data_IF_502309457139
#
_entry.id   IF_502309457139
#
_cell.length_a   1.000
_cell.length_b   1.000
_cell.length_c   1.000
_cell.angle_alpha   90.00
_cell.angle_beta   90.00
_cell.angle_gamma   90.00
#
_symmetry.space_group_name_H-M   'P 1'
#
loop_
_entity.id
_entity.type
_entity.pdbx_description
1 polymer ?
#
# COMPACT_ATOMS: atom_id res chain seq x y z
N UNK A 1 -15.72 -6.05 -15.94
CA UNK A 1 -15.66 -5.96 -13.87
C UNK A 1 -15.02 -5.55 -13.72
N UNK A 2 -13.55 -6.49 -14.01
CA UNK A 2 -12.43 -6.06 -12.75
C UNK A 2 -11.43 -4.30 -13.89
N UNK A 3 -11.70 -4.75 -15.14
CA UNK A 3 -10.91 -3.55 -15.86
C UNK A 3 -11.56 -2.17 -15.64
N UNK A 4 -12.84 -2.31 -15.44
CA UNK A 4 -13.38 -0.98 -15.49
C UNK A 4 -13.27 -0.56 -13.71
N UNK A 5 -12.67 -1.33 -12.43
CA UNK A 5 -12.43 -1.31 -11.31
C UNK A 5 -11.27 -0.66 -11.47
N UNK A 6 -10.27 -1.00 -12.14
CA UNK A 6 -8.91 -0.64 -11.98
C UNK A 6 -8.95 0.83 -13.14
N UNK A 7 -10.09 0.74 -13.88
CA UNK A 7 -9.63 2.63 -14.74
C UNK A 7 -10.62 3.42 -13.55
N UNK A 8 -11.33 2.85 -12.71
CA UNK A 8 -11.84 3.83 -11.45
C UNK A 8 -10.87 4.02 -10.62
N UNK A 9 -10.02 3.33 -10.57
CA UNK A 9 -8.82 3.19 -9.46
C UNK A 9 -7.85 3.97 -9.83
N UNK A 10 -6.98 3.80 -10.84
CA UNK A 10 -6.55 4.82 -11.60
C UNK A 10 -6.53 6.39 -11.45
N UNK A 11 -8.01 6.47 -12.03
CA UNK A 11 -8.29 8.07 -11.82
C UNK A 11 -8.37 8.32 -10.37
N UNK A 12 -8.75 7.93 -9.70
CA UNK A 12 -8.82 7.89 -8.09
C UNK A 12 -7.20 8.56 -7.71
N UNK A 13 -6.38 7.64 -7.82
CA UNK A 13 -5.51 7.96 -7.36
C UNK A 13 -4.51 8.96 -7.77
N UNK A 14 -4.80 8.88 -9.32
CA UNK A 14 -4.19 10.10 -9.79
C UNK A 14 -4.35 11.38 -9.53
N UNK A 15 -5.43 11.67 -9.32
CA UNK A 15 -6.48 13.09 -8.80
C UNK A 15 -5.71 13.39 -7.23
N UNK A 16 -5.20 12.15 -6.35
CA UNK A 16 -5.09 12.42 -5.34
C UNK A 16 -3.46 12.52 -5.29
N UNK A 17 -2.98 12.12 -6.15
CA UNK A 17 -1.69 11.99 -6.35
C UNK A 17 -1.18 13.75 -6.75
N UNK A 18 -1.74 14.21 -7.82
CA UNK A 18 -1.85 15.71 -7.95
C UNK A 18 -2.08 16.80 -6.90
N UNK A 19 -2.92 16.06 -6.08
CA UNK A 19 -2.87 17.29 -4.61
C UNK A 19 -1.91 16.46 -3.20
N UNK A 20 -1.30 15.84 -3.99
CA UNK A 20 -0.05 15.11 -2.27
C UNK A 20 1.06 16.68 -2.59
N UNK A 21 0.81 16.57 -1.70
CA UNK A 21 1.97 17.26 -0.74
C UNK A 21 2.95 16.95 -0.11
N UNK A 22 4.09 16.77 -0.33
CA UNK A 22 5.18 15.81 0.82
C UNK A 22 5.95 16.19 1.73
N UNK A 23 5.75 17.85 2.10
CA UNK A 23 6.25 18.92 2.87
C UNK A 23 5.57 18.16 4.16
N UNK A 24 4.44 18.05 4.20
CA UNK A 24 3.95 18.05 5.83
C UNK A 24 4.55 16.34 6.42
N UNK A 25 4.84 15.72 5.67
CA UNK A 25 5.12 14.23 6.24
C UNK A 25 6.90 13.86 6.20
N UNK A 26 7.65 14.86 5.14
CA UNK A 26 9.20 15.08 5.36
C UNK A 26 9.90 15.33 6.35
N UNK A 27 8.87 16.24 7.14
CA UNK A 27 9.12 17.03 8.92
C UNK A 27 9.23 15.58 9.28
N UNK A 28 7.98 15.41 9.21
CA UNK A 28 7.61 13.75 10.78
C UNK A 28 9.01 12.33 10.04
N UNK A 29 9.11 12.42 9.19
CA UNK A 29 10.10 11.31 8.31
C UNK A 29 11.46 11.25 9.16
N UNK A 30 12.05 13.09 9.13
CA UNK A 30 12.95 13.40 9.70
C UNK A 30 13.43 12.68 11.17
N UNK A 31 12.55 12.23 11.89
CA UNK A 31 12.17 11.39 12.94
C UNK A 31 12.66 10.07 12.45
N UNK A 32 13.83 9.28 12.88
CA UNK A 32 14.20 7.93 12.41
C UNK A 32 13.50 7.05 13.19
N UNK A 33 12.43 6.58 12.81
CA UNK A 33 11.80 5.25 13.47
C UNK A 33 12.38 4.22 13.13
N UNK A 34 12.93 3.25 14.29
CA UNK A 34 13.45 1.82 13.61
C UNK A 34 12.08 0.86 14.67
N UNK A 35 11.09 0.75 13.33
CA UNK A 35 10.17 -0.26 13.81
C UNK A 35 10.79 -1.60 14.86
N UNK A 36 9.89 -1.79 15.98
CA UNK A 36 10.25 -2.75 16.74
C UNK A 36 9.20 -3.99 16.34
N UNK A 37 9.81 -4.95 16.16
CA UNK A 37 8.60 -6.20 16.04
C UNK A 37 7.85 -6.32 17.52
N UNK A 38 6.87 -6.16 17.90
CA UNK A 38 6.10 -6.64 18.83
C UNK A 38 5.81 -7.91 19.31
N UNK A 39 7.16 -8.23 20.81
CA UNK A 39 7.35 -9.22 21.07
C UNK A 39 5.85 -10.13 21.79
N UNK A 40 4.74 -9.94 21.76
CA UNK A 40 3.96 -10.64 21.35
C UNK A 40 3.47 -10.97 20.30
N UNK A 41 3.64 -10.99 19.00
CA UNK A 41 3.77 -11.54 17.73
C UNK A 41 4.91 -12.47 17.70
N UNK A 42 5.86 -12.19 18.19
CA UNK A 42 6.94 -13.37 18.36
C UNK A 42 6.82 -14.60 19.13
N UNK A 43 5.92 -14.47 20.11
CA UNK A 43 5.74 -15.54 21.19
C UNK A 43 4.27 -16.38 21.11
N UNK A 44 3.37 -16.10 19.97
CA UNK A 44 2.17 -16.90 20.08
C UNK A 44 2.44 -18.27 19.07
N UNK A 45 2.22 -19.10 19.79
CA UNK A 45 2.22 -20.39 19.74
C UNK A 45 1.23 -21.11 18.27
N UNK A 46 0.25 -20.15 18.54
CA UNK A 46 -1.45 -20.90 17.51
C UNK A 46 -1.21 -20.04 16.34
N UNK A 47 -0.78 -21.59 15.24
CA UNK A 47 -0.73 -21.15 13.42
C UNK A 47 -1.68 -19.48 13.34
N UNK A 48 -3.01 -19.26 13.88
CA UNK A 48 -4.14 -18.77 13.67
C UNK A 48 -3.36 -17.32 13.75
N UNK A 49 -2.84 -16.90 14.66
CA UNK A 49 -2.72 -15.64 15.04
C UNK A 49 -1.49 -14.83 14.00
N UNK A 50 -0.61 -15.68 13.43
CA UNK A 50 0.02 -15.28 12.40
C UNK A 50 0.01 -15.20 11.19
N UNK A 51 -1.23 -15.62 10.74
CA UNK A 51 -1.75 -15.45 9.99
C UNK A 51 -3.08 -13.90 9.24
N UNK A 52 -3.00 -12.79 10.84
CA UNK A 52 -3.96 -11.99 10.44
C UNK A 52 -2.62 -10.88 10.63
N UNK A 53 -2.83 -9.98 9.74
CA UNK A 53 -1.99 -9.02 10.05
C UNK A 53 -2.43 -8.29 10.52
N UNK A 54 -1.88 -7.53 12.05
CA UNK A 54 -2.09 -6.04 12.77
C UNK A 54 -2.00 -4.77 12.36
N UNK A 55 -0.89 -4.84 11.36
CA UNK A 55 -0.52 -3.52 11.09
C UNK A 55 -0.61 -3.08 10.01
N UNK A 56 -0.16 -3.87 8.72
CA UNK A 56 0.15 -3.79 7.38
C UNK A 56 -0.40 -5.10 6.42
N UNK A 57 -1.29 -5.22 6.02
CA UNK A 57 -1.27 -6.24 4.88
C UNK A 57 -0.99 -6.09 3.68
N UNK A 58 -0.24 -6.28 3.11
CA UNK A 58 0.34 -6.65 1.61
C UNK A 58 -0.36 -7.31 0.70
N UNK A 59 -1.21 -6.88 -0.55
CA UNK A 59 -1.97 -7.69 -1.33
C UNK A 59 -3.61 -7.56 -0.76
N UNK A 60 -4.58 -8.11 -1.54
CA UNK A 60 -6.16 -7.63 -1.32
C UNK A 60 -6.58 -9.12 -0.32
N UNK A 61 -5.64 -9.57 0.50
CA UNK A 61 -6.40 -10.34 1.17
C UNK A 61 -7.26 -9.83 2.95
N UNK A 62 -7.19 -8.95 2.68
CA UNK A 62 -7.07 -8.13 4.34
C UNK A 62 -7.22 -6.77 3.94
N UNK A 63 -7.59 -6.58 2.52
CA UNK A 63 -7.65 -5.48 1.90
C UNK A 63 -9.19 -4.68 2.32
N UNK A 64 -9.51 -3.64 3.23
CA UNK A 64 -10.67 -2.84 4.20
C UNK A 64 -10.72 -3.56 5.12
N UNK A 65 -9.80 -4.14 5.59
CA UNK A 65 -10.27 -4.34 7.29
C UNK A 65 -9.95 -2.82 8.08
N UNK A 66 -10.54 -2.99 8.85
CA UNK A 66 -10.55 -1.55 9.73
C UNK A 66 -9.43 -1.15 10.89
N UNK A 67 -9.26 -2.38 10.92
CA UNK A 67 -7.84 -2.15 12.29
C UNK A 67 -6.71 -1.70 10.56
N UNK A 68 -6.71 -2.21 9.49
CA UNK A 68 -5.64 -2.14 8.40
C UNK A 68 -5.73 -0.30 7.67
N UNK A 69 -6.89 -0.37 7.80
CA UNK A 69 -6.83 1.20 7.21
C UNK A 69 -5.89 2.01 7.57
N UNK A 70 -5.31 2.51 8.51
CA UNK A 70 -4.55 3.41 8.97
C UNK A 70 -3.01 3.36 8.21
N UNK A 71 -2.77 1.91 7.75
CA UNK A 71 -1.73 1.60 6.85
C UNK A 71 -2.20 2.00 5.27
N UNK A 72 -3.77 2.39 4.76
CA UNK A 72 -3.85 2.39 3.18
C UNK A 72 -2.99 3.69 3.08
N UNK A 73 -3.22 4.72 3.95
CA UNK A 73 -2.71 6.22 3.75
C UNK A 73 -1.40 5.90 3.05
N UNK A 74 -0.62 4.78 4.30
CA UNK A 74 0.91 4.92 4.06
C UNK A 74 1.56 3.70 2.84
N UNK A 75 0.22 3.56 2.40
CA UNK A 75 0.77 2.17 0.91
C UNK A 75 0.56 3.48 -0.09
N UNK A 76 -0.58 4.44 -0.18
CA UNK A 76 -0.79 5.75 -0.91
C UNK A 76 0.59 6.46 -0.82
N UNK A 77 0.76 6.97 0.02
CA UNK A 77 2.04 7.81 0.05
C UNK A 77 3.40 7.17 -0.54
N UNK A 78 3.92 5.24 -0.05
CA UNK A 78 4.55 5.23 -0.67
C UNK A 78 4.83 5.22 -2.14
N UNK A 79 3.50 4.95 -2.83
CA UNK A 79 3.68 4.84 -4.19
C UNK A 79 3.53 6.29 -4.96
N UNK A 80 2.95 7.41 -4.13
CA UNK A 80 3.37 8.45 -4.76
C UNK A 80 4.89 9.00 -4.92
N UNK A 81 5.44 8.58 -3.38
CA UNK A 81 6.95 8.59 -3.65
C UNK A 81 8.03 7.95 -4.62
N UNK A 82 7.41 6.68 -4.54
CA UNK A 82 7.96 6.32 -5.97
C UNK A 82 8.04 6.73 -7.32
N UNK A 83 6.97 7.35 -7.78
CA UNK A 83 6.30 8.26 -9.02
C UNK A 83 6.91 9.33 -9.03
N UNK A 84 7.01 9.98 -7.86
CA UNK A 84 7.96 10.72 -7.80
C UNK A 84 9.39 11.20 -7.79
N UNK A 85 10.02 10.01 -7.68
CA UNK A 85 11.43 9.38 -7.22
C UNK A 85 11.47 9.55 -8.93
N UNK A 86 10.66 8.40 -9.61
CA UNK A 86 10.83 7.42 -11.11
C UNK A 86 10.59 8.51 -12.40
N UNK A 87 10.26 9.74 -11.96
CA UNK A 87 9.55 10.47 -13.02
C UNK A 87 8.15 9.33 -13.88
N UNK A 88 7.98 8.55 -13.37
CA UNK A 88 6.95 7.94 -14.79
C UNK A 88 5.95 7.91 -14.43
N UNK A 89 4.52 7.86 -15.31
CA UNK A 89 3.11 7.98 -15.17
C UNK A 89 2.48 6.71 -14.33
N UNK A 90 1.47 6.99 -13.64
CA UNK A 90 1.16 5.71 -12.76
C UNK A 90 0.43 5.03 -13.54
N UNK A 91 0.00 4.89 -15.11
CA UNK A 91 -0.70 3.96 -15.73
C UNK A 91 0.49 3.26 -16.29
N UNK A 92 1.90 3.42 -16.83
CA UNK A 92 2.83 2.41 -16.36
C UNK A 92 2.91 1.09 -15.46
N UNK A 93 2.83 1.79 -14.16
CA UNK A 93 2.32 0.75 -13.21
C UNK A 93 1.55 0.21 -13.20
N UNK A 94 0.02 0.39 -13.71
CA UNK A 94 -0.81 -0.37 -13.53
C UNK A 94 -0.97 -1.29 -14.42
N UNK A 95 -0.25 -0.92 -16.10
CA UNK A 95 -0.37 -1.69 -16.62
C UNK A 95 0.81 -3.39 -16.59
N UNK A 96 1.90 -2.76 -16.05
CA UNK A 96 2.77 -3.44 -15.54
C UNK A 96 2.26 -4.82 -14.57
N UNK A 97 1.49 -4.15 -13.59
CA UNK A 97 0.40 -4.80 -12.37
C UNK A 97 0.12 -6.27 -13.33
N UNK A 98 -1.17 -5.06 -13.68
CA UNK A 98 -2.46 -6.44 -14.79
C UNK A 98 -1.45 -7.86 -15.57
N UNK A 99 -0.62 -7.07 -16.12
CA UNK A 99 0.09 -8.58 -16.41
C UNK A 99 0.65 -9.81 -15.48
N UNK A 100 1.38 -9.15 -14.61
CA UNK A 100 1.47 -9.79 -12.98
C UNK A 100 0.22 -10.37 -12.29
N UNK A 101 -0.81 -9.57 -12.39
CA UNK A 101 -1.89 -10.41 -11.56
C UNK A 101 -2.86 -11.30 -12.26
N UNK A 102 -2.87 -11.35 -13.85
CA UNK A 102 -2.99 -12.35 -14.63
C UNK A 102 -2.18 -13.52 -14.72
N UNK A 103 -0.77 -13.67 -14.33
CA UNK A 103 -0.35 -14.38 -14.16
C UNK A 103 -0.51 -15.08 -12.67
N UNK A 104 -0.41 -14.45 -11.68
CA UNK A 104 -0.68 -14.43 -10.27
C UNK A 104 -1.89 -15.27 -10.04
N UNK A 105 -3.10 -15.53 -10.78
CA UNK A 105 -4.50 -15.69 -11.07
C UNK A 105 -4.69 -17.32 -11.74
N UNK A 106 -3.96 -17.50 -12.48
CA UNK A 106 -3.83 -18.79 -13.35
C UNK A 106 -2.98 -19.82 -12.52
#
# INVERSE_FOLDING_TARGET
>A
YAASAMATWVTDIQREYESYDPSEYELKLGKKCIYKWPSDLARTSSMSMHRTPHMASLGPYHHGEEHLQPMEHHKKRALYRILKRRRVPLTRFADSLEGIEQELRD
#
